data_IF_352358734820
#
_entry.id   IF_352358734820
#
_cell.length_a   1.000
_cell.length_b   1.000
_cell.length_c   1.000
_cell.angle_alpha   90.00
_cell.angle_beta   90.00
_cell.angle_gamma   90.00
#
_symmetry.space_group_name_H-M   'P 1'
#
loop_
_entity.id
_entity.type
_entity.pdbx_description
1 polymer ?
#
# COMPACT_ATOMS: atom_id res chain seq x y z
N UNK A 1 7.31 -41.44 -31.86
CA UNK A 1 8.47 -42.40 -30.89
C UNK A 1 8.45 -41.67 -29.63
N UNK A 2 7.88 -40.44 -29.26
CA UNK A 2 7.49 -39.77 -27.55
C UNK A 2 9.02 -40.38 -26.57
N UNK A 3 10.11 -39.90 -26.85
CA UNK A 3 10.92 -39.98 -26.27
C UNK A 3 11.12 -38.95 -25.17
N UNK A 4 10.73 -39.39 -23.89
CA UNK A 4 10.41 -38.88 -22.56
C UNK A 4 12.06 -38.36 -22.75
N UNK A 5 12.32 -36.94 -22.08
CA UNK A 5 13.39 -36.06 -21.91
C UNK A 5 13.74 -36.17 -20.35
N UNK A 6 14.74 -36.96 -19.84
CA UNK A 6 14.75 -37.37 -18.82
C UNK A 6 15.56 -36.04 -17.88
N UNK A 7 14.21 -35.45 -16.91
CA UNK A 7 14.35 -34.20 -16.43
C UNK A 7 15.34 -34.56 -15.04
N UNK A 8 16.78 -34.60 -15.30
CA UNK A 8 17.39 -34.28 -13.82
C UNK A 8 16.87 -33.62 -12.53
N UNK A 9 16.73 -34.07 -11.44
CA UNK A 9 15.90 -33.73 -10.77
C UNK A 9 16.55 -32.54 -10.48
N UNK A 10 15.71 -31.13 -10.72
CA UNK A 10 16.40 -29.98 -10.38
C UNK A 10 16.66 -29.67 -9.05
N UNK A 11 17.27 -28.96 -8.35
CA UNK A 11 17.78 -28.92 -7.20
C UNK A 11 16.94 -28.18 -6.43
N UNK A 12 15.64 -28.50 -6.17
CA UNK A 12 14.67 -27.59 -5.51
C UNK A 12 14.77 -27.25 -4.01
N UNK A 13 15.78 -25.73 -4.36
CA UNK A 13 15.68 -25.02 -3.35
C UNK A 13 14.22 -24.43 -2.76
N UNK A 14 13.46 -25.51 -1.72
CA UNK A 14 12.34 -25.04 -1.84
C UNK A 14 11.99 -23.79 -1.20
N UNK A 15 11.03 -22.89 -1.80
CA UNK A 15 10.60 -21.19 -1.41
C UNK A 15 10.44 -21.95 0.10
N UNK A 16 11.22 -21.52 1.25
CA UNK A 16 10.73 -20.46 2.61
C UNK A 16 10.21 -19.17 2.65
N UNK A 17 9.05 -18.93 3.36
CA UNK A 17 8.87 -17.56 3.55
C UNK A 17 9.95 -16.68 4.51
N UNK A 18 10.92 -17.12 5.39
CA UNK A 18 11.74 -16.49 6.64
C UNK A 18 13.37 -16.14 5.68
N UNK A 19 13.20 -16.99 4.21
CA UNK A 19 13.86 -16.21 3.15
C UNK A 19 14.11 -14.66 2.74
N UNK A 20 13.05 -14.60 3.05
CA UNK A 20 12.50 -13.14 2.50
C UNK A 20 12.31 -12.43 3.66
N UNK A 21 13.74 -11.25 3.25
CA UNK A 21 13.83 -10.10 4.22
C UNK A 21 13.51 -9.20 3.65
N UNK A 22 11.99 -8.40 4.78
CA UNK A 22 11.47 -7.25 4.73
C UNK A 22 12.67 -5.95 4.57
N UNK A 23 12.51 -5.22 4.01
CA UNK A 23 13.20 -3.76 4.33
C UNK A 23 12.74 -3.28 5.62
N UNK A 24 13.97 -2.59 6.00
CA UNK A 24 13.61 -1.41 7.65
C UNK A 24 12.61 -0.52 6.99
N UNK A 25 12.23 0.12 7.93
CA UNK A 25 11.59 1.96 8.08
C UNK A 25 12.76 2.39 7.35
N UNK A 26 11.53 3.92 7.27
CA UNK A 26 12.51 4.47 6.60
C UNK A 26 12.86 5.81 7.95
N UNK A 27 13.71 6.51 8.10
CA UNK A 27 13.79 7.51 8.65
C UNK A 27 12.91 8.32 8.89
N UNK A 28 12.00 8.45 10.32
CA UNK A 28 11.14 9.56 10.54
C UNK A 28 11.61 10.92 10.45
N UNK A 29 10.77 11.64 9.19
CA UNK A 29 10.77 12.69 8.85
C UNK A 29 10.56 13.87 10.02
N UNK A 30 11.65 14.89 10.57
CA UNK A 30 11.05 16.11 11.51
C UNK A 30 9.99 16.85 11.11
N UNK A 31 8.76 16.51 11.98
CA UNK A 31 7.56 17.34 11.78
C UNK A 31 7.23 18.17 12.66
N UNK A 32 8.60 18.91 13.08
CA UNK A 32 7.61 19.96 14.11
C UNK A 32 7.57 21.16 13.56
N UNK A 33 7.61 21.79 12.14
CA UNK A 33 7.30 23.11 11.91
C UNK A 33 6.31 22.31 10.35
N UNK A 34 5.82 20.93 10.68
CA UNK A 34 5.05 20.44 9.19
C UNK A 34 3.63 21.10 8.87
N UNK A 35 3.66 21.08 7.47
CA UNK A 35 2.71 21.77 6.68
C UNK A 35 1.78 20.72 6.03
N UNK A 36 0.61 20.30 6.01
CA UNK A 36 0.04 19.20 5.30
C UNK A 36 -0.56 19.87 4.08
N UNK A 37 -0.25 18.72 3.38
CA UNK A 37 -0.52 18.47 1.94
C UNK A 37 -1.48 17.73 1.35
N UNK A 38 -2.29 17.75 0.51
CA UNK A 38 -2.82 16.72 -0.30
C UNK A 38 -2.37 15.34 -1.14
N UNK A 39 -2.14 14.04 -0.34
CA UNK A 39 -1.30 13.06 -1.12
C UNK A 39 -1.31 13.10 -2.22
N UNK A 40 -2.36 13.45 -3.11
CA UNK A 40 -2.25 13.46 -4.54
C UNK A 40 -1.45 14.74 -5.04
N UNK A 41 -0.86 15.82 -4.14
CA UNK A 41 0.72 16.49 -4.81
C UNK A 41 1.88 15.52 -4.58
N UNK A 42 1.76 14.72 -3.98
CA UNK A 42 3.23 13.87 -3.58
C UNK A 42 3.36 12.67 -4.19
N UNK A 43 2.02 12.07 -4.49
CA UNK A 43 2.02 10.34 -5.22
C UNK A 43 1.03 10.08 -5.77
N UNK A 44 1.35 9.16 -6.59
CA UNK A 44 0.19 8.31 -7.95
C UNK A 44 -0.15 7.22 -6.78
N UNK A 45 -1.59 7.33 -7.45
CA UNK A 45 -2.55 5.97 -6.57
C UNK A 45 -2.85 5.15 -7.17
N UNK A 46 -3.15 3.44 -7.23
CA UNK A 46 -3.79 2.73 -8.11
C UNK A 46 -4.24 1.93 -6.69
N UNK A 47 -5.45 1.35 -6.82
CA UNK A 47 -6.23 0.22 -6.20
C UNK A 47 -6.95 -1.02 -7.34
N UNK A 48 -7.17 -1.72 -6.16
CA UNK A 48 -7.84 -3.20 -6.64
C UNK A 48 -8.06 -4.40 -5.74
N UNK A 49 -8.59 -5.20 -6.45
CA UNK A 49 -8.88 -6.06 -5.39
C UNK A 49 -8.26 -7.53 -5.37
N UNK A 50 -8.12 -8.09 -4.04
CA UNK A 50 -7.46 -9.33 -3.48
C UNK A 50 -8.93 -10.42 -3.43
N UNK A 51 -9.89 -10.59 -3.90
CA UNK A 51 -11.07 -11.25 -3.16
C UNK A 51 -11.90 -10.14 -2.17
N UNK A 52 -11.46 -10.43 -0.96
CA UNK A 52 -12.45 -9.26 -0.12
C UNK A 52 -11.38 -8.84 0.64
N UNK A 53 -10.47 -8.37 -0.01
CA UNK A 53 -9.29 -7.46 0.07
C UNK A 53 -9.28 -6.66 -0.90
N UNK A 54 -8.28 -5.27 -0.10
CA UNK A 54 -8.32 -3.94 -1.01
C UNK A 54 -6.69 -4.07 -0.81
N UNK A 55 -6.52 -3.47 -2.07
CA UNK A 55 -4.75 -3.21 -2.20
C UNK A 55 -5.09 -1.79 -3.05
N UNK A 56 -3.39 -1.31 -2.28
CA UNK A 56 -3.67 0.45 -2.27
C UNK A 56 -1.74 0.82 -2.76
N UNK A 57 -1.92 0.82 -3.85
CA UNK A 57 -0.50 1.60 -4.07
C UNK A 57 0.10 2.41 -4.21
N UNK A 58 0.82 3.07 -4.11
CA UNK A 58 0.93 4.59 -3.57
C UNK A 58 2.33 4.65 -4.10
N UNK A 59 2.97 5.65 -4.97
CA UNK A 59 4.08 5.89 -5.60
C UNK A 59 4.35 7.18 -5.85
N UNK A 60 5.59 7.62 -4.97
CA UNK A 60 6.26 9.01 -4.77
C UNK A 60 6.49 9.48 -5.68
N UNK A 61 6.07 10.98 -6.20
CA UNK A 61 6.24 11.85 -7.41
C UNK A 61 8.30 12.07 -7.55
N UNK A 62 8.81 12.02 -6.44
CA UNK A 62 9.99 12.05 -6.01
C UNK A 62 10.17 11.29 -4.88
N UNK A 63 11.70 10.83 -4.48
CA UNK A 63 11.96 9.87 -3.70
C UNK A 63 11.82 10.75 -2.32
N UNK A 64 12.05 11.76 -2.23
CA UNK A 64 12.22 12.56 -0.57
C UNK A 64 11.06 12.64 0.06
N UNK A 65 10.28 12.11 -1.02
CA UNK A 65 8.57 12.64 -0.43
C UNK A 65 8.14 11.05 0.22
N UNK A 66 8.96 9.99 -0.08
CA UNK A 66 8.63 8.50 0.33
C UNK A 66 8.21 9.05 2.07
N UNK A 67 9.50 9.09 2.90
CA UNK A 67 9.48 8.85 3.89
C UNK A 67 8.55 9.90 4.93
N UNK A 68 7.88 10.84 4.63
CA UNK A 68 6.73 11.88 4.77
C UNK A 68 5.50 10.96 4.68
N UNK A 69 5.09 10.04 3.22
CA UNK A 69 4.03 9.38 2.69
C UNK A 69 4.36 8.52 3.76
N UNK A 70 5.18 7.55 3.82
CA UNK A 70 5.42 6.02 4.89
C UNK A 70 5.13 6.42 6.29
N UNK A 71 5.44 7.86 6.99
CA UNK A 71 4.91 8.28 8.47
C UNK A 71 3.55 8.47 8.34
N UNK A 72 2.96 9.61 7.35
CA UNK A 72 1.27 9.45 7.20
C UNK A 72 0.24 8.17 7.09
N UNK A 73 0.61 7.51 6.28
CA UNK A 73 -0.15 6.22 5.85
C UNK A 73 0.10 5.35 7.12
N UNK A 74 0.18 5.33 8.37
CA UNK A 74 0.14 4.38 9.44
C UNK A 74 -1.51 3.54 9.60
N UNK A 75 -1.25 2.67 10.12
CA UNK A 75 -2.47 1.95 10.52
C UNK A 75 -3.60 2.49 10.86
N UNK A 76 -3.71 3.41 11.49
CA UNK A 76 -4.37 4.01 12.60
C UNK A 76 -5.14 5.16 11.49
N UNK A 77 -4.30 5.83 10.89
CA UNK A 77 -4.39 6.64 9.49
C UNK A 77 -5.44 5.69 8.51
N UNK A 78 -5.03 4.78 7.96
CA UNK A 78 -5.40 4.01 7.22
C UNK A 78 -6.75 3.58 8.15
N UNK A 79 -7.40 3.27 9.39
CA UNK A 79 -8.01 2.50 10.01
C UNK A 79 -9.35 3.66 10.12
N UNK A 80 -9.14 5.05 10.21
CA UNK A 80 -9.85 6.36 10.40
C UNK A 80 -10.22 6.43 8.80
N UNK A 81 -9.57 6.37 7.98
CA UNK A 81 -10.11 6.22 6.32
C UNK A 81 -10.96 5.65 5.83
N UNK A 82 -10.57 4.10 5.95
CA UNK A 82 -11.22 2.75 5.44
C UNK A 82 -12.34 1.93 6.76
N UNK A 83 -12.64 2.76 7.82
CA UNK A 83 -12.79 1.73 8.92
C UNK A 83 -14.36 1.55 8.71
N UNK A 84 -15.04 2.84 7.97
CA UNK A 84 -16.61 2.33 7.26
C UNK A 84 -16.41 1.14 6.58
N UNK A 85 -15.67 0.23 5.53
CA UNK A 85 -15.40 -0.31 4.77
C UNK A 85 -15.21 -1.75 5.51
N UNK A 86 -14.38 -1.75 6.52
CA UNK A 86 -13.92 -3.00 7.17
C UNK A 86 -14.46 -3.61 8.12
N UNK A 87 -14.53 -4.85 8.02
CA UNK A 87 -15.07 -5.34 9.10
C UNK A 87 -14.56 -4.90 10.74
N UNK A 88 -15.06 -4.84 11.78
CA UNK A 88 -14.62 -4.70 12.90
C UNK A 88 -13.27 -4.80 13.51
N UNK A 89 -13.20 -6.36 13.11
CA UNK A 89 -11.68 -7.34 13.42
C UNK A 89 -10.77 -7.50 12.78
N UNK A 90 -10.91 -6.64 11.60
CA UNK A 90 -9.91 -6.53 10.52
C UNK A 90 -9.19 -5.56 10.51
N UNK A 91 -8.27 -6.05 9.79
CA UNK A 91 -6.29 -4.85 9.83
C UNK A 91 -6.21 -4.34 8.72
N UNK A 92 -4.99 -3.82 8.54
CA UNK A 92 -4.12 -3.73 7.61
C UNK A 92 -2.75 -4.15 7.51
N UNK A 93 -2.22 -4.12 6.29
CA UNK A 93 -0.45 -4.42 5.83
C UNK A 93 0.12 -3.36 5.26
N UNK A 94 1.06 -2.77 5.58
CA UNK A 94 1.74 -2.12 4.94
C UNK A 94 3.33 -2.59 4.40
N UNK A 95 3.58 -2.40 3.13
CA UNK A 95 4.80 -3.19 2.63
C UNK A 95 5.48 -1.90 2.27
N UNK A 96 6.55 -1.50 2.40
CA UNK A 96 7.70 -0.59 2.10
C UNK A 96 8.45 -1.11 0.73
N UNK A 97 8.44 -0.37 -0.68
CA UNK A 97 8.96 -0.75 -1.46
C UNK A 97 9.97 0.20 -1.65
N UNK A 98 11.20 -0.02 -1.69
CA UNK A 98 11.54 1.27 -1.37
C UNK A 98 13.01 1.53 -3.09
N UNK A 99 12.84 0.19 -3.62
CA UNK A 99 13.27 0.40 -4.99
C UNK A 99 12.98 0.80 -6.09
N UNK A 100 11.55 1.28 -5.80
CA UNK A 100 10.56 2.88 -6.63
C UNK A 100 10.07 3.28 -6.04
N UNK A 101 10.38 4.17 -4.86
CA UNK A 101 9.82 4.68 -3.96
C UNK A 101 8.83 5.02 -3.83
N UNK A 102 7.92 3.90 -3.24
CA UNK A 102 6.62 3.17 -3.65
C UNK A 102 6.14 2.42 -1.91
N UNK A 103 4.69 2.45 -1.80
CA UNK A 103 4.71 1.55 -0.56
C UNK A 103 3.19 0.92 -1.28
N UNK A 104 2.89 -0.60 -0.46
CA UNK A 104 1.69 -1.12 -0.62
C UNK A 104 0.95 -1.36 0.56
N UNK A 105 -0.37 -1.02 0.53
CA UNK A 105 -1.25 -0.81 1.64
C UNK A 105 -2.18 -2.19 1.41
N UNK A 106 -2.33 -3.51 1.80
CA UNK A 106 -3.71 -4.01 1.97
C UNK A 106 -4.29 -4.31 3.21
N UNK A 107 -5.60 -4.14 2.66
CA UNK A 107 -6.43 -4.12 3.53
C UNK A 107 -7.82 -5.08 4.04
N UNK A 108 -7.92 -5.67 4.89
CA UNK A 108 -8.73 -6.87 5.24
C UNK A 108 -9.65 -6.26 5.24
N UNK A 109 -10.82 -7.64 4.57
CA UNK A 109 -12.32 -7.81 4.72
C UNK A 109 -12.69 -6.05 4.43
N UNK A 110 -12.46 -5.52 3.49
CA UNK A 110 -12.59 -4.35 3.20
C UNK A 110 -13.55 -4.13 1.87
N UNK A 111 -14.18 -5.43 1.47
CA UNK A 111 -14.70 -5.16 0.26
C UNK A 111 -16.39 -5.92 0.13
N UNK A 112 -16.48 -5.82 1.69
CA UNK A 112 -17.97 -6.23 2.04
C UNK A 112 -18.45 -8.20 1.01
N UNK A 113 -17.69 -8.69 1.53
CA UNK A 113 -17.59 -9.88 0.44
C UNK A 113 -17.11 -10.28 -0.42
N UNK A 114 -16.18 -9.26 -1.02
CA UNK A 114 -15.34 -9.01 -2.39
C UNK A 114 -16.78 -9.27 -3.71
N UNK A 115 -16.13 -8.95 -4.91
CA UNK A 115 -16.21 -8.12 -5.97
C UNK A 115 -17.83 -9.53 -6.45
N UNK A 116 -18.12 -11.00 -5.79
CA UNK A 116 -19.27 -11.14 -6.44
C UNK A 116 -20.26 -11.13 -5.41
N UNK A 117 -19.88 -10.84 -4.09
CA UNK A 117 -21.08 -11.00 -2.89
C UNK A 117 -21.49 -9.46 -2.59
N UNK A 118 -20.51 -8.48 -3.15
CA UNK A 118 -20.85 -7.30 -2.56
C UNK A 118 -21.95 -6.43 -2.95
N UNK A 119 -22.60 -5.53 -2.08
CA UNK A 119 -23.43 -5.11 -2.69
C UNK A 119 -22.92 -2.93 -2.65
N UNK A 120 -21.67 -3.19 -2.78
CA UNK A 120 -21.17 -1.98 -2.67
C UNK A 120 -21.03 -1.25 -4.01
N UNK A 121 -21.17 0.02 -4.34
CA UNK A 121 -20.95 0.74 -5.32
C UNK A 121 -19.83 0.61 -6.16
N UNK A 122 -18.43 0.22 -5.24
CA UNK A 122 -17.24 -0.18 -5.74
C UNK A 122 -16.53 -1.40 -5.19
N UNK A 123 -17.19 -2.27 -5.41
CA UNK A 123 -17.26 -3.54 -5.05
C UNK A 123 -15.68 -4.40 -5.48
N UNK A 124 -14.94 -3.93 -6.14
CA UNK A 124 -13.32 -4.40 -6.66
C UNK A 124 -12.28 -2.72 -5.92
N UNK A 125 -12.96 -2.33 -4.90
CA UNK A 125 -12.19 -1.04 -4.13
C UNK A 125 -11.01 -0.33 -5.49
N UNK A 126 -11.80 0.07 -6.75
CA UNK A 126 -11.39 0.78 -7.70
C UNK A 126 -10.78 2.08 -7.55
N UNK A 127 -11.88 2.75 -6.62
CA UNK A 127 -12.04 4.15 -6.33
C UNK A 127 -10.76 4.20 -4.86
N UNK A 128 -10.49 3.53 -4.25
CA UNK A 128 -9.88 3.28 -3.24
C UNK A 128 -8.41 4.54 -2.90
N UNK A 129 -8.10 4.46 -4.03
CA UNK A 129 -6.72 4.41 -4.25
C UNK A 129 -6.82 6.33 -4.21
N UNK A 130 -8.07 6.84 -4.88
CA UNK A 130 -8.62 8.13 -5.21
C UNK A 130 -9.15 8.46 -3.96
N UNK A 131 -9.81 7.82 -2.93
CA UNK A 131 -9.96 8.55 -1.49
C UNK A 131 -8.95 8.48 -0.92
N UNK A 132 -7.97 7.68 -0.79
CA UNK A 132 -6.08 7.79 -0.33
C UNK A 132 -5.60 9.04 -0.52
N UNK A 133 -5.72 9.21 -1.60
CA UNK A 133 -4.78 10.34 -2.45
C UNK A 133 -5.60 11.94 -2.33
N UNK A 134 -6.59 11.93 -1.42
CA UNK A 134 -7.39 12.87 -0.74
C UNK A 134 -6.60 13.48 0.74
N UNK A 135 -6.04 11.99 1.22
CA UNK A 135 -5.36 12.30 2.84
C UNK A 135 -4.31 13.08 2.81
N UNK A 136 -4.85 14.00 3.81
CA UNK A 136 -3.50 15.20 4.27
C UNK A 136 -2.13 14.75 4.50
N UNK A 137 -0.98 15.16 4.47
CA UNK A 137 0.50 14.35 4.71
C UNK A 137 0.80 15.39 5.12
N UNK A 138 1.67 15.09 5.95
CA UNK A 138 2.34 16.42 6.99
C UNK A 138 3.80 16.37 6.18
N UNK A 139 4.38 17.44 5.90
CA UNK A 139 5.69 17.70 5.25
C UNK A 139 6.15 18.89 5.94
N UNK A 140 7.91 18.83 5.23
CA UNK A 140 8.18 20.36 5.75
C UNK A 140 7.88 21.08 4.81
N UNK A 141 8.11 22.62 5.60
CA UNK A 141 8.04 23.94 4.69
C UNK A 141 8.64 23.80 3.01
N UNK A 142 9.63 23.59 2.92
CA UNK A 142 10.47 23.77 1.86
C UNK A 142 9.98 22.64 0.89
N UNK A 143 9.28 21.30 1.36
CA UNK A 143 8.31 20.47 0.60
C UNK A 143 7.65 20.80 -0.15
N UNK A 144 6.42 21.80 0.84
CA UNK A 144 5.58 22.22 0.65
C UNK A 144 5.27 23.79 -0.56
N UNK A 145 6.37 24.63 0.12
CA UNK A 145 6.98 25.58 -0.90
C UNK A 145 7.03 25.33 -2.47
N UNK A 146 7.55 24.02 -2.66
CA UNK A 146 7.91 23.56 -3.94
C UNK A 146 7.00 22.57 -4.41
N UNK A 147 5.76 22.23 -3.95
CA UNK A 147 4.77 21.78 -4.89
C UNK A 147 4.28 22.96 -5.94
#
# INVERSE_FOLDING_TARGET
>A
DGAQTAHEGAQVDVFAADMVARPDGLDVPDLSDAVEVPLVQLAWGRSGDKGNKANIGIIARKADYLPYIWAALDDAAIRDRFGHFMAADSGCERYLLPGCHAMNILIHEALGGGGVASLRNDPQGKAYAQILLDHPVPVSREIAESL
#
